data_IF_103626525711
#
_entry.id   IF_103626525711
#
_cell.length_a   1.000
_cell.length_b   1.000
_cell.length_c   1.000
_cell.angle_alpha   90.00
_cell.angle_beta   90.00
_cell.angle_gamma   90.00
#
_symmetry.space_group_name_H-M   'P 1'
#
loop_
_entity.id
_entity.type
_entity.pdbx_description
1 polymer ?
#
# COMPACT_ATOMS: atom_id res chain seq x y z
N UNK A 1 6.89 11.16 -16.36
CA UNK A 1 5.80 10.83 -15.91
C UNK A 1 5.13 9.38 -16.58
N UNK A 2 4.99 9.04 -17.40
CA UNK A 2 4.37 8.27 -18.43
C UNK A 2 5.79 7.09 -18.50
N UNK A 3 6.71 7.10 -17.97
CA UNK A 3 7.77 6.75 -18.05
C UNK A 3 7.92 6.02 -16.66
N UNK A 4 7.84 6.61 -15.68
CA UNK A 4 7.70 6.23 -14.32
C UNK A 4 6.65 5.26 -14.25
N UNK A 5 5.80 5.14 -14.68
CA UNK A 5 4.79 3.77 -14.70
C UNK A 5 5.19 2.68 -15.59
N UNK A 6 5.63 2.95 -16.72
CA UNK A 6 6.31 1.74 -17.85
C UNK A 6 7.30 0.94 -16.69
N UNK A 7 8.26 1.23 -15.68
CA UNK A 7 8.88 0.43 -15.30
C UNK A 7 8.52 -0.53 -14.59
N UNK A 8 6.99 0.09 -13.64
CA UNK A 8 6.50 -0.63 -13.05
C UNK A 8 5.43 -1.72 -13.31
N UNK A 9 5.08 -0.99 -14.56
CA UNK A 9 3.97 -2.49 -15.12
C UNK A 9 5.14 -3.51 -15.88
N UNK A 10 6.33 -2.87 -16.52
CA UNK A 10 7.04 -3.81 -17.02
C UNK A 10 7.21 -5.21 -15.69
N UNK A 11 7.54 -4.38 -14.33
CA UNK A 11 8.07 -5.60 -13.57
C UNK A 11 6.43 -7.12 -13.20
N UNK A 12 5.41 -5.82 -13.32
CA UNK A 12 4.06 -6.88 -13.10
C UNK A 12 3.68 -7.70 -14.15
N UNK A 13 4.36 -7.21 -14.90
CA UNK A 13 3.95 -8.20 -16.62
C UNK A 13 4.76 -9.25 -16.25
N UNK A 14 6.16 -9.02 -15.68
CA UNK A 14 7.33 -10.22 -15.41
C UNK A 14 6.87 -11.16 -14.44
N UNK A 15 5.97 -10.51 -13.27
CA UNK A 15 5.61 -11.49 -12.57
C UNK A 15 4.38 -12.49 -12.98
N UNK A 16 3.29 -11.49 -13.88
CA UNK A 16 2.02 -12.62 -14.13
C UNK A 16 2.44 -13.33 -15.41
N UNK A 17 3.61 -13.12 -16.01
CA UNK A 17 4.27 -14.39 -16.84
C UNK A 17 4.80 -15.38 -16.17
N UNK A 18 5.27 -15.27 -15.18
CA UNK A 18 6.24 -16.11 -14.24
C UNK A 18 4.57 -17.25 -13.76
N UNK A 19 3.81 -16.38 -13.21
CA UNK A 19 2.55 -17.05 -12.69
C UNK A 19 2.11 -17.39 -13.64
N UNK A 20 1.92 -17.05 -14.75
CA UNK A 20 1.19 -17.70 -16.03
C UNK A 20 1.41 -19.51 -16.25
N UNK A 21 2.50 -19.20 -15.97
CA UNK A 21 3.36 -20.68 -16.16
C UNK A 21 3.30 -21.96 -15.34
N UNK A 22 2.52 -21.67 -14.61
CA UNK A 22 2.39 -22.63 -13.60
C UNK A 22 0.72 -23.17 -13.27
N UNK A 23 0.74 -23.86 -12.24
CA UNK A 23 -0.69 -24.28 -11.61
C UNK A 23 -1.51 -23.28 -11.25
N UNK A 24 -2.96 -23.58 -10.85
CA UNK A 24 -3.72 -22.81 -10.55
C UNK A 24 -3.06 -22.14 -9.16
N UNK A 25 -2.95 -22.77 -8.39
CA UNK A 25 -2.26 -22.08 -7.04
C UNK A 25 -1.61 -20.77 -7.44
N UNK A 26 -1.00 -20.97 -8.46
CA UNK A 26 0.13 -19.86 -8.80
C UNK A 26 -0.87 -18.54 -8.94
N UNK A 27 -2.17 -19.02 -10.21
CA UNK A 27 -2.76 -18.20 -10.82
C UNK A 27 -3.38 -17.62 -9.40
N UNK A 28 -3.99 -17.92 -8.19
CA UNK A 28 -4.14 -17.77 -7.42
C UNK A 28 -3.43 -16.43 -6.73
N UNK A 29 -2.09 -17.03 -6.55
CA UNK A 29 -1.23 -16.37 -5.74
C UNK A 29 -1.40 -14.80 -6.70
N UNK A 30 -1.15 -15.05 -7.51
CA UNK A 30 -0.76 -14.02 -8.82
C UNK A 30 -1.82 -12.84 -8.57
N UNK A 31 -2.71 -13.40 -8.58
CA UNK A 31 -4.23 -12.54 -8.62
C UNK A 31 -4.18 -11.82 -7.51
N UNK A 32 -3.98 -12.50 -5.92
CA UNK A 32 -3.93 -11.61 -4.41
C UNK A 32 -2.66 -10.76 -4.43
N UNK A 33 -1.96 -10.99 -5.18
CA UNK A 33 -0.30 -10.11 -5.55
C UNK A 33 -0.92 -9.07 -6.19
N UNK A 34 -1.60 -9.00 -7.32
CA UNK A 34 -1.79 -7.91 -8.10
C UNK A 34 -2.76 -7.33 -7.52
N UNK A 35 -3.78 -7.83 -6.64
CA UNK A 35 -4.90 -7.06 -5.49
C UNK A 35 -4.09 -6.38 -4.97
N UNK A 36 -2.78 -6.53 -4.21
CA UNK A 36 -2.32 -5.65 -3.51
C UNK A 36 -1.55 -4.76 -3.76
N UNK A 37 -0.89 -5.12 -5.22
CA UNK A 37 -0.28 -3.91 -5.77
C UNK A 37 -0.68 -2.72 -6.34
N UNK A 38 -2.12 -3.43 -6.79
CA UNK A 38 -3.12 -2.72 -7.52
C UNK A 38 -3.73 -1.49 -6.75
N UNK A 39 -3.95 -1.92 -5.42
CA UNK A 39 -4.50 -0.83 -4.20
C UNK A 39 -3.17 -0.18 -3.29
N UNK A 40 -2.03 -0.72 -3.68
CA UNK A 40 -1.13 0.47 -3.29
C UNK A 40 -0.87 1.30 -4.48
N UNK A 41 -0.60 0.90 -5.58
CA UNK A 41 -0.28 2.16 -6.35
C UNK A 41 -2.23 2.86 -6.96
N UNK A 42 -3.06 2.47 -6.58
CA UNK A 42 -4.56 3.62 -6.31
C UNK A 42 -4.47 4.46 -5.27
N UNK A 43 -3.91 4.19 -3.98
CA UNK A 43 -4.14 5.13 -2.96
C UNK A 43 -2.78 5.57 -2.47
N UNK A 44 -2.78 6.67 -1.81
CA UNK A 44 -1.43 7.52 -1.20
C UNK A 44 -0.86 6.36 0.45
N UNK A 45 -2.02 6.45 0.68
CA UNK A 45 -1.86 5.59 2.13
C UNK A 45 -2.35 4.39 2.55
N UNK A 46 -2.08 3.23 2.45
CA UNK A 46 -2.87 1.73 1.94
C UNK A 46 -1.89 1.52 3.85
N UNK A 47 -3.15 0.51 4.66
CA UNK A 47 -3.03 0.18 5.58
C UNK A 47 -3.46 -1.33 5.76
N UNK A 48 -2.48 -2.10 5.68
CA UNK A 48 -3.37 -3.60 5.90
C UNK A 48 -3.25 -4.31 7.25
N UNK A 49 -4.67 -4.25 8.23
CA UNK A 49 -4.65 -4.21 8.95
C UNK A 49 -5.79 -5.30 9.26
N UNK A 50 -5.68 -5.46 10.77
CA UNK A 50 -7.24 -6.54 10.70
C UNK A 50 -8.06 -5.92 12.00
N UNK A 51 -9.14 -6.61 11.74
CA UNK A 51 -10.33 -5.54 12.76
C UNK A 51 -10.22 -5.74 14.34
N UNK A 52 -9.30 -6.61 14.99
CA UNK A 52 -8.77 -6.80 16.31
C UNK A 52 -7.77 -6.66 16.40
N UNK A 53 -6.96 -5.65 15.75
CA UNK A 53 -5.43 -5.16 15.94
C UNK A 53 -5.57 -3.65 16.42
N UNK A 54 -5.03 -3.74 17.55
CA UNK A 54 -5.35 -2.42 18.31
C UNK A 54 -3.53 -1.17 17.93
N UNK A 55 -2.80 -2.02 17.47
CA UNK A 55 -1.61 -1.30 16.59
C UNK A 55 -2.30 -0.51 15.32
N UNK A 56 -2.80 -1.78 14.59
CA UNK A 56 -3.70 -0.98 13.57
C UNK A 56 -4.57 -0.07 13.79
N UNK A 57 -5.53 0.29 15.15
CA UNK A 57 -5.82 1.34 15.51
C UNK A 57 -5.26 2.35 15.43
N UNK A 58 -4.57 2.25 16.28
CA UNK A 58 -3.44 3.08 16.65
C UNK A 58 -2.58 3.80 15.36
N UNK A 59 -2.65 2.97 14.32
CA UNK A 59 -1.87 3.98 13.16
C UNK A 59 -3.15 4.48 12.17
N UNK A 60 -4.24 3.52 12.13
CA UNK A 60 -5.11 4.54 11.79
C UNK A 60 -5.67 6.18 12.09
N UNK A 61 -5.51 5.90 13.72
CA UNK A 61 -5.81 7.07 14.20
C UNK A 61 -4.62 8.18 14.09
N UNK A 62 -3.62 7.68 13.95
CA UNK A 62 -2.19 8.61 13.46
C UNK A 62 -2.73 9.54 12.46
N UNK A 63 -3.07 8.47 11.26
CA UNK A 63 -3.62 9.72 10.10
C UNK A 63 -4.66 10.24 9.99
N UNK A 64 -5.29 9.82 10.90
CA UNK A 64 -6.65 10.38 11.04
C UNK A 64 -6.38 11.73 11.86
N UNK A 65 -5.62 12.12 13.13
CA UNK A 65 -5.30 13.01 13.80
C UNK A 65 -4.35 14.52 12.61
N UNK A 66 -3.93 13.74 11.69
CA UNK A 66 -2.98 14.30 10.84
C UNK A 66 -3.96 14.66 9.54
N UNK A 67 -5.30 14.15 9.63
CA UNK A 67 -5.91 15.17 8.75
C UNK A 67 -5.68 14.06 7.43
N UNK A 68 -5.38 13.02 7.30
CA UNK A 68 -5.17 12.03 6.36
C UNK A 68 -5.86 11.42 5.89
N UNK A 69 -5.61 11.34 4.40
CA UNK A 69 -7.30 9.70 3.87
C UNK A 69 -6.14 8.56 4.11
N UNK A 70 -6.65 7.30 4.52
CA UNK A 70 -6.22 6.28 4.33
C UNK A 70 -7.48 5.16 3.71
N UNK A 71 -6.34 4.30 3.12
CA UNK A 71 -7.17 2.93 2.96
C UNK A 71 -6.50 1.92 3.44
N UNK A 72 -7.80 1.25 4.50
CA UNK A 72 -7.66 0.09 5.46
C UNK A 72 -8.29 -0.96 4.66
N UNK A 73 -7.67 -2.25 4.62
CA UNK A 73 -7.62 -3.72 3.97
C UNK A 73 -7.84 -4.34 5.21
N UNK A 74 -8.83 -4.69 5.87
CA UNK A 74 -8.83 -5.59 7.07
C UNK A 74 -9.14 -6.78 6.74
N UNK A 75 -7.65 -7.42 6.55
CA UNK A 75 -7.15 -9.03 6.28
C UNK A 75 -7.97 -10.16 6.92
N UNK A 76 -8.87 -9.72 7.93
CA UNK A 76 -9.83 -10.81 8.38
C UNK A 76 -11.20 -10.82 7.88
N UNK A 77 -11.19 -9.91 7.27
CA UNK A 77 -12.44 -9.86 6.87
C UNK A 77 -12.65 -10.17 4.98
N UNK A 78 -11.44 -10.62 4.73
CA UNK A 78 -11.20 -11.57 3.11
C UNK A 78 -10.95 -13.12 3.65
N UNK A 79 -11.98 -13.98 2.49
CA UNK A 79 -11.77 -15.09 2.89
C UNK A 79 -10.07 -15.35 2.57
N UNK A 80 -9.51 -14.76 1.78
CA UNK A 80 -8.13 -15.13 1.43
C UNK A 80 -7.40 -14.24 2.04
N UNK A 81 -7.45 -13.55 3.45
CA UNK A 81 -6.42 -13.07 3.87
C UNK A 81 -5.28 -13.38 4.25
N UNK A 82 -4.97 -14.58 4.75
CA UNK A 82 -3.76 -15.56 4.67
C UNK A 82 -3.18 -15.79 3.60
N UNK A 83 -3.71 -15.96 2.23
CA UNK A 83 -2.60 -15.07 1.40
C UNK A 83 -2.34 -13.88 1.22
N UNK A 84 -2.88 -13.04 1.58
CA UNK A 84 -2.60 -12.00 1.64
C UNK A 84 -1.32 -11.38 2.40
N UNK A 85 -1.14 -11.95 3.89
CA UNK A 85 -0.30 -11.86 4.21
C UNK A 85 0.99 -12.56 4.40
N UNK A 86 0.54 -13.76 3.38
CA UNK A 86 1.87 -14.14 2.66
C UNK A 86 2.77 -13.90 1.68
N UNK A 87 1.50 -13.05 0.80
CA UNK A 87 2.41 -11.86 0.03
C UNK A 87 2.91 -10.71 0.64
N UNK A 88 2.37 -9.95 1.61
CA UNK A 88 3.04 -9.22 2.38
C UNK A 88 4.11 -9.33 2.59
N UNK A 89 4.30 -10.65 3.09
CA UNK A 89 5.34 -11.23 4.03
C UNK A 89 6.61 -11.00 2.43
N UNK A 90 6.35 -11.63 2.06
CA UNK A 90 7.32 -11.86 1.17
C UNK A 90 7.97 -10.37 0.17
N UNK A 91 7.13 -9.39 0.42
CA UNK A 91 7.16 -8.04 0.06
C UNK A 91 8.26 -7.03 1.12
N UNK A 92 7.81 -7.63 2.29
CA UNK A 92 8.29 -6.66 3.05
C UNK A 92 8.83 -7.12 4.80
N UNK A 93 9.28 -8.63 4.38
CA UNK A 93 9.58 -9.10 5.22
C UNK A 93 9.16 -9.89 6.64
N UNK A 94 7.88 -9.34 6.58
CA UNK A 94 7.07 -9.84 7.76
C UNK A 94 5.59 -10.20 7.76
N UNK A 95 5.03 -10.61 8.76
CA UNK A 95 3.32 -11.00 8.38
C UNK A 95 2.72 -10.09 9.20
N UNK A 96 3.50 -9.54 10.09
CA UNK A 96 2.53 -9.00 11.36
C UNK A 96 1.37 -7.94 11.01
N UNK A 97 0.78 -7.37 11.09
CA UNK A 97 0.17 -5.88 11.03
C UNK A 97 -0.09 -4.86 11.88
N UNK A 98 -0.29 -3.95 11.70
CA UNK A 98 -0.38 -3.05 10.36
C UNK A 98 0.82 -2.97 9.95
N UNK A 99 0.68 -3.16 8.41
CA UNK A 99 1.73 -2.91 7.37
C UNK A 99 1.40 -1.84 6.14
N UNK A 100 2.23 -0.53 6.46
CA UNK A 100 1.67 0.61 5.93
C UNK A 100 2.35 1.10 5.18
N UNK A 101 1.97 1.14 3.43
CA UNK A 101 2.84 1.38 2.58
C UNK A 101 2.16 2.95 2.15
N UNK A 102 3.12 4.00 1.66
CA UNK A 102 3.09 5.03 1.56
C UNK A 102 3.47 5.63 0.45
N UNK A 103 2.57 6.29 -0.87
CA UNK A 103 3.33 6.82 -1.67
C UNK A 103 3.99 5.11 -2.76
N UNK A 104 3.33 4.00 -2.52
CA UNK A 104 3.90 2.95 -3.00
C UNK A 104 4.95 2.03 -2.50
N UNK A 105 4.83 2.62 -1.38
CA UNK A 105 6.75 2.40 -0.34
C UNK A 105 6.09 1.84 1.24
N UNK A 106 6.96 0.56 1.26
CA UNK A 106 6.85 0.10 2.92
C UNK A 106 7.40 1.01 3.58
N UNK A 107 6.38 1.99 4.48
CA UNK A 107 6.74 2.64 6.20
C UNK A 107 7.38 1.71 7.06
N UNK A 108 6.61 0.21 7.45
CA UNK A 108 6.56 -0.07 8.80
C UNK A 108 5.42 -0.58 9.49
N UNK A 109 5.49 -0.87 10.71
CA UNK A 109 4.40 -1.16 11.42
C UNK A 109 4.04 0.39 11.80
N UNK A 110 3.26 0.31 12.99
CA UNK A 110 2.39 1.02 13.88
C UNK A 110 3.56 1.68 14.47
N UNK A 111 4.58 1.48 15.19
CA UNK A 111 5.78 1.73 15.88
C UNK A 111 6.69 2.35 14.68
N UNK A 112 6.95 2.40 13.55
CA UNK A 112 7.75 3.05 12.55
C UNK A 112 7.36 4.14 12.09
N UNK A 113 5.99 4.32 12.06
CA UNK A 113 5.13 4.95 11.12
C UNK A 113 4.89 6.22 12.48
N UNK A 114 4.77 6.10 13.77
CA UNK A 114 4.56 6.97 14.75
C UNK A 114 6.08 7.39 14.80
N UNK A 115 7.43 7.29 14.80
CA UNK A 115 8.44 7.58 14.83
C UNK A 115 8.73 8.34 13.70
N UNK A 116 8.23 8.25 12.73
CA UNK A 116 8.54 9.12 11.47
C UNK A 116 7.26 10.35 11.57
N UNK A 117 6.57 9.94 12.35
CA UNK A 117 5.44 10.93 12.49
C UNK A 117 6.42 12.33 13.55
N UNK A 118 6.99 11.42 14.78
CA UNK A 118 7.76 12.44 15.63
C UNK A 118 8.90 12.77 14.82
N UNK A 119 9.55 12.36 14.23
CA UNK A 119 10.94 13.06 13.33
C UNK A 119 10.66 13.68 12.14
N UNK A 120 8.91 14.44 11.97
CA UNK A 120 8.52 15.22 10.60
C UNK A 120 8.90 14.56 9.46
N UNK A 121 8.82 12.96 9.43
CA UNK A 121 9.33 12.79 7.90
C UNK A 121 7.85 12.28 8.01
N UNK A 122 6.75 12.39 8.48
CA UNK A 122 6.00 10.98 8.31
C UNK A 122 4.74 11.93 6.59
N UNK A 123 4.65 13.37 7.19
CA UNK A 123 3.97 13.79 6.57
C UNK A 123 4.55 14.28 5.06
N UNK A 124 5.61 15.08 4.93
CA UNK A 124 6.61 15.54 3.62
C UNK A 124 6.10 13.96 2.68
N UNK A 125 6.04 12.32 3.34
CA UNK A 125 6.14 11.28 2.48
C UNK A 125 4.52 11.33 2.15
N UNK A 126 3.52 11.72 2.89
CA UNK A 126 2.13 11.54 2.02
C UNK A 126 1.90 12.87 1.13
N UNK A 127 2.50 13.56 1.94
CA UNK A 127 2.34 15.38 0.53
C UNK A 127 3.06 14.45 -0.63
N UNK A 128 3.90 14.24 -0.85
CA UNK A 128 4.34 13.74 -2.04
C UNK A 128 3.65 12.95 -3.41
N UNK A 129 3.39 12.03 -2.45
CA UNK A 129 1.91 10.95 -3.22
C UNK A 129 0.84 12.42 -3.62
N UNK A 130 0.42 12.98 -2.21
CA UNK A 130 -0.87 13.72 -2.54
C UNK A 130 -0.70 14.90 -3.89
N UNK A 131 0.62 15.23 -3.97
CA UNK A 131 1.06 16.46 -4.92
C UNK A 131 1.11 15.75 -6.40
N UNK A 132 1.49 14.38 -6.49
CA UNK A 132 1.71 13.89 -7.45
C UNK A 132 0.15 13.65 -8.23
N UNK A 133 -0.52 12.79 -7.24
CA UNK A 133 -1.88 12.70 -7.76
C UNK A 133 -2.97 14.19 -7.87
N UNK A 134 -2.73 15.32 -7.44
CA UNK A 134 -2.95 16.26 -7.52
C UNK A 134 -2.90 17.04 -8.85
N UNK A 135 -1.51 16.85 -9.68
CA UNK A 135 -0.96 17.10 -10.37
C UNK A 135 -1.53 16.55 -11.58
N UNK A 136 -1.91 14.93 -11.48
CA UNK A 136 -2.65 14.57 -12.32
C UNK A 136 -3.95 14.41 -12.82
N UNK A 137 -4.72 14.95 -11.47
CA UNK A 137 -6.24 15.42 -11.67
C UNK A 137 -6.37 17.00 -11.62
N UNK A 138 -5.44 17.59 -10.83
CA UNK A 138 -6.06 18.87 -11.02
C UNK A 138 -5.61 19.82 -11.41
N UNK A 139 -4.48 19.76 -12.33
CA UNK A 139 -3.82 20.88 -13.18
C UNK A 139 -4.58 21.73 -13.48
N UNK A 140 -5.86 21.21 -14.29
CA UNK A 140 -6.66 22.01 -15.21
C UNK A 140 -7.04 23.14 -13.77
N UNK A 141 -7.32 22.38 -12.57
CA UNK A 141 -7.83 23.50 -12.12
C UNK A 141 -6.82 24.48 -11.39
N UNK A 142 -5.60 23.69 -10.64
CA UNK A 142 -4.92 24.30 -9.94
C UNK A 142 -4.29 25.38 -10.60
N UNK A 143 -4.19 25.58 -11.42
CA UNK A 143 -3.78 26.58 -12.36
C UNK A 143 -4.21 28.02 -12.05
N UNK A 144 -5.72 28.45 -11.73
CA UNK A 144 -5.57 30.09 -11.84
C UNK A 144 -5.13 30.92 -10.74
#
# INVERSE_FOLDING_TARGET
MALKALPRLSLLRSWRRMGNSTSATTDSNTAAANQIEQTISDNCVVIFSKTTCSYCNMAKKLFEDMDVNYTAIELDMYENGSQFQDILHQMTGGRTVPRIFINGTFVGGATDTQRLHREGKLLPLVHQCLLRSGRNSEQPCSLP
#
